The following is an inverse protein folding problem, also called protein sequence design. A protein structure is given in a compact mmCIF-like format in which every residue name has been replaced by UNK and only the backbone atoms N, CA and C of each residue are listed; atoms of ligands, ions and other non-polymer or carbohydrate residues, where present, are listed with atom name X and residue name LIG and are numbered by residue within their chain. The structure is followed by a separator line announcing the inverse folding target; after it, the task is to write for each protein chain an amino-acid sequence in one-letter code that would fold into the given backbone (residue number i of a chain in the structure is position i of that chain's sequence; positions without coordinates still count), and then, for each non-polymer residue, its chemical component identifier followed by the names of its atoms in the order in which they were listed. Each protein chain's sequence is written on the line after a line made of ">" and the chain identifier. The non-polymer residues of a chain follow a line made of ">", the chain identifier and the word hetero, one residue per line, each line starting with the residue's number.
data_IF_275203839257
#
_entry.id   IF_275203839257
#
_cell.length_a   1.000
_cell.length_b   1.000
_cell.length_c   1.000
_cell.angle_alpha   90.00
_cell.angle_beta   90.00
_cell.angle_gamma   90.00
#
_symmetry.space_group_name_H-M   'P 1'
#
loop_
_entity.id
_entity.type
_entity.pdbx_description
1 polymer ?
#
# COMPACT_ATOMS: atom_id res chain seq x y z
N UNK A 1 5.56 32.46 -55.57
CA UNK A 1 6.32 32.86 -54.16
C UNK A 1 5.60 32.16 -53.42
N UNK A 2 6.74 31.26 -52.50
CA UNK A 2 6.24 29.83 -51.70
C UNK A 2 5.53 31.00 -50.09
N UNK A 3 4.40 30.57 -49.59
CA UNK A 3 3.75 31.08 -48.51
C UNK A 3 5.04 30.54 -47.12
N UNK A 4 6.36 31.80 -46.96
CA UNK A 4 6.67 31.38 -46.09
C UNK A 4 6.44 31.29 -44.50
N UNK A 5 4.90 32.26 -44.48
CA UNK A 5 4.82 32.71 -43.37
C UNK A 5 3.45 31.69 -42.56
N UNK A 6 2.98 30.73 -43.61
CA UNK A 6 2.18 29.72 -43.34
C UNK A 6 2.67 28.28 -43.05
N UNK A 7 4.20 28.04 -43.57
CA UNK A 7 5.44 27.26 -42.76
C UNK A 7 5.88 27.24 -41.62
N UNK A 8 6.01 28.54 -41.20
CA UNK A 8 6.36 28.77 -39.86
C UNK A 8 5.71 28.80 -39.09
N UNK A 9 4.40 28.98 -39.35
CA UNK A 9 3.25 29.25 -38.27
C UNK A 9 3.07 27.60 -37.86
N UNK A 10 2.87 26.80 -38.87
CA UNK A 10 2.77 24.92 -38.81
C UNK A 10 3.85 24.51 -37.90
N UNK A 11 5.19 24.84 -37.93
CA UNK A 11 6.38 24.56 -37.23
C UNK A 11 5.94 24.99 -35.89
N UNK A 12 5.28 26.29 -35.54
CA UNK A 12 5.73 26.81 -34.19
C UNK A 12 4.03 25.87 -33.96
N UNK A 13 3.10 25.77 -34.20
CA UNK A 13 2.07 24.67 -33.65
C UNK A 13 2.42 23.28 -33.41
N UNK A 14 3.17 22.94 -34.30
CA UNK A 14 3.90 21.55 -33.81
C UNK A 14 4.97 21.20 -32.98
N UNK A 15 5.82 22.02 -32.64
CA UNK A 15 6.50 22.76 -31.03
C UNK A 15 5.34 22.80 -30.34
N UNK A 16 4.69 23.69 -29.86
CA UNK A 16 3.52 24.01 -29.11
C UNK A 16 3.15 22.31 -28.82
N UNK A 17 2.45 21.79 -29.78
CA UNK A 17 1.70 20.21 -29.55
C UNK A 17 3.14 19.35 -28.69
N UNK A 18 3.96 19.17 -29.21
CA UNK A 18 5.13 18.50 -28.45
C UNK A 18 5.69 18.91 -27.71
N UNK A 19 5.51 20.44 -26.77
CA UNK A 19 5.66 20.41 -25.72
C UNK A 19 4.65 19.90 -24.76
N UNK A 20 3.42 20.63 -25.04
CA UNK A 20 2.18 19.73 -24.09
C UNK A 20 2.11 18.82 -23.94
N UNK A 21 2.57 17.93 -25.35
CA UNK A 21 2.51 16.00 -25.05
C UNK A 21 3.54 15.72 -23.97
N UNK A 22 4.43 16.01 -24.51
CA UNK A 22 5.62 16.32 -23.21
C UNK A 22 5.24 16.42 -21.69
N UNK A 23 5.04 17.79 -21.61
CA UNK A 23 4.57 18.02 -20.26
C UNK A 23 3.34 17.58 -19.49
N UNK A 24 2.58 17.11 -20.49
CA UNK A 24 1.30 15.61 -20.38
C UNK A 24 2.10 15.20 -19.16
N UNK A 25 2.75 13.93 -19.82
CA UNK A 25 3.46 12.82 -19.97
C UNK A 25 4.23 13.01 -18.55
N UNK A 26 5.01 14.18 -18.38
CA UNK A 26 6.05 14.63 -17.44
C UNK A 26 4.63 14.61 -15.89
N UNK A 27 3.82 15.13 -16.11
CA UNK A 27 2.85 15.49 -15.11
C UNK A 27 1.87 14.27 -14.89
N UNK A 28 1.63 12.87 -16.00
CA UNK A 28 1.45 11.60 -15.41
C UNK A 28 2.15 11.30 -14.82
N UNK A 29 3.25 11.02 -15.01
CA UNK A 29 4.63 10.37 -14.49
C UNK A 29 4.65 10.61 -13.13
N UNK A 30 4.71 11.96 -12.78
CA UNK A 30 4.90 12.99 -11.54
C UNK A 30 3.68 12.28 -10.28
N UNK A 31 2.34 12.52 -10.98
CA UNK A 31 1.05 12.38 -9.88
C UNK A 31 1.02 10.17 -9.85
N UNK A 32 1.57 9.85 -10.92
CA UNK A 32 1.58 7.81 -10.45
C UNK A 32 2.74 7.82 -9.68
N UNK A 33 3.69 8.32 -8.97
CA UNK A 33 4.64 8.36 -8.72
C UNK A 33 4.40 9.53 -7.07
N UNK A 34 3.54 10.41 -7.02
CA UNK A 34 3.00 10.90 -5.50
C UNK A 34 2.28 9.67 -5.20
N UNK A 35 1.48 9.21 -5.68
CA UNK A 35 0.40 8.22 -6.09
C UNK A 35 1.14 7.11 -5.02
N UNK A 36 2.00 6.47 -5.54
CA UNK A 36 3.17 5.67 -4.96
C UNK A 36 3.37 5.52 -3.97
N UNK A 37 3.90 7.06 -3.50
CA UNK A 37 4.66 7.50 -2.16
C UNK A 37 3.88 7.84 -1.06
N UNK A 38 2.62 8.71 -1.66
CA UNK A 38 1.07 8.28 -0.75
C UNK A 38 1.21 7.04 -0.02
N UNK A 39 0.92 6.36 -0.79
CA UNK A 39 0.36 5.00 -0.58
C UNK A 39 1.29 4.22 0.44
N UNK A 40 2.51 4.21 0.21
CA UNK A 40 3.95 3.97 0.87
C UNK A 40 3.73 4.66 2.02
N UNK A 41 3.46 5.83 2.34
CA UNK A 41 2.93 6.88 3.87
C UNK A 41 1.94 6.10 4.66
N UNK A 42 0.78 5.94 3.92
CA UNK A 42 -0.31 5.48 4.67
C UNK A 42 -0.02 3.88 5.04
N UNK A 43 0.75 2.98 4.30
CA UNK A 43 1.18 1.66 4.80
C UNK A 43 1.49 1.95 6.07
N UNK A 44 2.69 2.51 6.09
CA UNK A 44 4.01 3.01 7.01
C UNK A 44 3.31 3.20 8.64
N UNK A 45 2.28 4.53 7.99
CA UNK A 45 1.70 5.15 9.33
C UNK A 45 0.58 4.02 9.95
N UNK A 46 -0.35 3.16 9.15
CA UNK A 46 -0.88 2.12 9.26
C UNK A 46 -0.04 1.10 10.17
N UNK A 47 1.12 0.77 10.02
CA UNK A 47 2.36 -0.38 10.37
C UNK A 47 2.30 0.71 11.94
N UNK A 48 2.75 1.67 11.80
CA UNK A 48 3.51 2.21 13.36
C UNK A 48 1.77 1.92 14.22
N UNK A 49 0.68 2.28 13.82
CA UNK A 49 -0.59 2.60 14.59
C UNK A 49 -0.61 1.15 15.31
N UNK A 50 -0.91 0.04 14.82
CA UNK A 50 -1.29 -1.33 14.64
C UNK A 50 -0.20 -2.45 15.22
N UNK A 51 1.05 -1.99 15.12
CA UNK A 51 2.71 -2.54 15.11
C UNK A 51 2.29 -3.09 17.33
N UNK A 52 2.01 -2.07 17.82
CA UNK A 52 1.87 -2.65 19.04
C UNK A 52 0.72 -3.34 19.45
N UNK A 53 -0.38 -3.17 19.38
CA UNK A 53 -1.06 -4.07 19.32
C UNK A 53 -1.22 -5.37 18.68
N UNK A 54 -0.89 -5.82 17.61
CA UNK A 54 -0.19 -6.64 17.34
C UNK A 54 0.91 -7.87 17.82
N UNK A 55 1.77 -6.90 18.17
CA UNK A 55 2.91 -7.48 19.31
C UNK A 55 2.27 -7.97 19.82
N UNK A 56 1.02 -6.76 20.65
CA UNK A 56 0.48 -7.75 22.29
C UNK A 56 -0.38 -9.07 21.98
N UNK A 57 -1.22 -9.04 21.06
CA UNK A 57 -1.62 -10.01 20.48
C UNK A 57 -0.77 -11.00 20.24
N UNK A 58 0.54 -11.33 19.66
CA UNK A 58 1.31 -12.55 19.07
C UNK A 58 1.78 -12.92 20.53
N UNK A 59 2.11 -12.01 22.14
CA UNK A 59 2.80 -12.01 22.93
C UNK A 59 1.21 -12.83 24.26
N UNK A 60 0.39 -12.36 23.84
CA UNK A 60 -1.12 -12.47 24.94
C UNK A 60 -1.63 -13.80 24.40
N UNK A 61 -1.77 -13.91 23.34
CA UNK A 61 -2.83 -14.83 22.56
C UNK A 61 -1.57 -16.05 21.58
N UNK A 62 -1.62 -17.43 21.89
CA UNK A 62 -1.54 -18.69 21.39
C UNK A 62 -2.23 -18.16 19.83
N UNK A 63 -1.74 -18.62 18.86
CA UNK A 63 -2.08 -18.55 17.42
C UNK A 63 -2.89 -19.67 17.21
N UNK A 64 -4.53 -19.73 17.11
CA UNK A 64 -5.23 -20.57 16.55
C UNK A 64 -5.79 -20.50 15.33
N UNK A 65 -6.12 -21.47 14.60
CA UNK A 65 -6.85 -20.88 13.68
C UNK A 65 -8.52 -21.27 14.12
N UNK A 66 -8.76 -19.44 13.54
CA UNK A 66 -9.99 -19.28 13.61
C UNK A 66 -10.43 -17.72 13.53
N UNK A 67 -11.56 -17.19 13.87
CA UNK A 67 -12.03 -15.96 14.24
C UNK A 67 -11.99 -15.21 15.41
N UNK A 68 -10.85 -14.53 16.29
CA UNK A 68 -11.47 -13.75 17.21
C UNK A 68 -11.34 -12.65 17.51
N UNK A 69 -12.73 -12.21 17.87
CA UNK A 69 -12.27 -10.88 19.21
C UNK A 69 -10.92 -10.50 19.94
N UNK A 70 -10.21 -9.63 19.51
CA UNK A 70 -9.23 -9.13 20.31
C UNK A 70 -9.60 -7.31 20.78
N UNK A 71 -9.81 -7.06 22.01
CA UNK A 71 -10.03 -5.47 21.97
C UNK A 71 -11.41 -5.04 20.70
N UNK A 72 -10.36 -4.13 20.41
CA UNK A 72 -11.39 -3.87 19.31
C UNK A 72 -11.05 -4.01 18.00
N UNK A 73 -10.44 -5.34 17.94
CA UNK A 73 -10.11 -5.47 16.45
C UNK A 73 -10.65 -6.93 16.23
N UNK A 74 -11.51 -7.83 15.26
CA UNK A 74 -11.55 -8.58 14.77
C UNK A 74 -10.14 -9.41 13.96
N UNK A 75 -9.86 -10.42 14.50
CA UNK A 75 -8.72 -11.06 13.81
C UNK A 75 -9.03 -12.20 13.32
N UNK A 76 -8.67 -12.52 12.42
CA UNK A 76 -8.90 -14.29 11.62
C UNK A 76 -7.40 -14.44 11.68
N UNK A 77 -7.04 -15.81 12.04
CA UNK A 77 -6.29 -16.41 12.15
C UNK A 77 -5.84 -17.48 10.94
N UNK A 78 -5.31 -17.77 9.81
CA UNK A 78 -5.64 -18.68 8.80
C UNK A 78 -4.30 -19.19 8.90
N UNK A 79 -3.80 -20.69 9.03
CA UNK A 79 -2.69 -21.39 8.34
C UNK A 79 -2.50 -21.32 7.24
N UNK A 80 -1.43 -21.38 6.49
CA UNK A 80 -0.88 -21.40 4.92
C UNK A 80 0.42 -22.16 5.53
N UNK A 81 0.43 -23.42 4.78
CA UNK A 81 1.62 -24.39 5.07
C UNK A 81 2.13 -24.72 6.32
N UNK A 82 3.43 -24.04 6.79
CA UNK A 82 3.84 -23.53 8.22
C UNK A 82 3.65 -22.16 8.88
N UNK A 83 2.99 -21.46 7.90
CA UNK A 83 2.90 -19.52 8.77
C UNK A 83 1.59 -19.92 8.92
N UNK A 84 1.40 -18.49 9.83
CA UNK A 84 0.17 -17.89 10.16
C UNK A 84 -0.15 -16.88 9.68
N UNK A 85 -1.28 -16.46 8.06
CA UNK A 85 -1.46 -15.32 7.98
C UNK A 85 -2.66 -15.07 9.22
N UNK A 86 -2.59 -13.90 9.86
CA UNK A 86 -3.02 -13.01 10.71
C UNK A 86 -3.87 -11.65 9.96
N UNK A 87 -5.13 -11.76 9.93
CA UNK A 87 -5.79 -9.99 9.63
C UNK A 87 -6.44 -9.67 10.26
N UNK A 88 -5.62 -8.38 11.07
CA UNK A 88 -6.37 -7.39 11.72
C UNK A 88 -7.06 -6.52 11.10
N UNK A 89 -8.44 -6.69 11.60
CA UNK A 89 -9.65 -5.65 11.22
C UNK A 89 -10.04 -4.79 12.17
N UNK A 90 -9.61 -3.38 12.16
CA UNK A 90 -10.87 -2.98 13.42
C UNK A 90 -12.12 -2.82 13.36
N UNK A 91 -12.81 -3.37 14.30
CA UNK A 91 -14.31 -3.72 14.65
C UNK A 91 -15.16 -2.28 14.05
N UNK A 92 -14.76 -1.21 14.16
CA UNK A 92 -15.35 0.24 14.12
C UNK A 92 -14.82 1.03 12.36
N UNK A 93 -14.29 0.23 12.11
CA UNK A 93 -13.51 0.91 10.78
C UNK A 93 -12.51 0.26 9.85
N UNK A 94 -13.14 -0.48 8.79
CA UNK A 94 -12.65 -1.38 7.81
C UNK A 94 -11.50 -0.90 7.18
N UNK A 95 -11.32 0.31 7.07
CA UNK A 95 -10.29 0.97 6.20
C UNK A 95 -8.84 0.63 7.60
N UNK A 96 -8.95 0.38 8.42
CA UNK A 96 -7.19 -0.33 9.26
C UNK A 96 -7.89 -0.93 9.03
N UNK A 97 -7.15 -2.29 8.27
CA UNK A 97 -6.95 -3.69 7.73
C UNK A 97 -5.52 -3.79 7.37
N UNK A 98 -4.63 -4.60 8.80
CA UNK A 98 -3.55 -5.54 8.24
C UNK A 98 -3.69 -6.67 7.71
N UNK A 99 -2.44 -7.24 6.95
CA UNK A 99 -2.68 -8.59 6.63
C UNK A 99 -0.70 -8.54 7.28
N UNK A 100 -0.87 -9.79 8.25
CA UNK A 100 0.37 -10.18 8.80
C UNK A 100 0.52 -11.91 8.45
N UNK A 101 2.26 -11.80 8.09
CA UNK A 101 2.61 -13.45 8.08
C UNK A 101 3.86 -13.76 8.98
N UNK A 102 3.57 -14.24 9.98
CA UNK A 102 4.15 -14.80 11.08
C UNK A 102 4.45 -16.34 11.24
N UNK A 103 5.59 -16.80 11.26
CA UNK A 103 6.42 -17.96 11.60
C UNK A 103 6.88 -18.19 12.99
N UNK A 104 6.36 -19.37 13.47
CA UNK A 104 6.84 -19.65 14.62
C UNK A 104 8.02 -20.46 14.41
N UNK A 105 9.27 -20.06 14.87
CA UNK A 105 10.54 -20.42 15.39
C UNK A 105 11.33 -19.97 16.67
N UNK A 106 11.77 -20.96 17.17
CA UNK A 106 12.63 -20.71 18.45
C UNK A 106 12.15 -20.11 19.34
N UNK A 107 10.73 -20.91 19.70
CA UNK A 107 9.63 -20.31 20.88
C UNK A 107 9.14 -19.00 20.41
N UNK A 108 9.02 -18.28 19.55
CA UNK A 108 9.04 -16.66 19.26
C UNK A 108 8.10 -16.89 17.86
N UNK A 109 7.24 -16.01 17.62
CA UNK A 109 6.44 -15.61 16.62
C UNK A 109 7.63 -14.31 16.28
N UNK A 110 8.13 -14.94 14.59
CA UNK A 110 8.91 -13.82 13.73
C UNK A 110 7.76 -13.11 12.78
N UNK A 111 7.50 -11.90 12.40
CA UNK A 111 6.67 -11.49 11.40
C UNK A 111 7.65 -11.01 10.37
N UNK A 112 7.09 -12.30 9.33
CA UNK A 112 7.94 -12.30 7.75
C UNK A 112 7.10 -10.92 6.76
N UNK A 113 6.15 -10.83 7.29
CA UNK A 113 5.53 -9.68 6.26
C UNK A 113 4.19 -9.21 6.77
N UNK A 114 4.51 -7.84 6.44
CA UNK A 114 3.24 -6.82 6.71
C UNK A 114 2.19 -6.39 5.64
N UNK A 115 1.02 -6.59 5.26
CA UNK A 115 0.60 -5.96 4.37
C UNK A 115 -0.80 -4.69 4.40
N UNK A 116 -1.29 -4.15 3.60
CA UNK A 116 -3.08 -3.50 3.83
C UNK A 116 -3.17 -4.44 3.09
N UNK A 117 -4.39 -5.17 3.99
CA UNK A 117 -5.13 -6.26 3.51
C UNK A 117 -6.33 -5.57 2.27
#
# INVERSE_FOLDING_TARGET
>A
MKNKNGSTLMIVMLVFTLFALLATGLSILFFMNLKVRINSIDERALMMELSDDVYRYLNEKALEAGNEEFDDYLVEVSIVDDTYKIVFQHSKNEKIKAEIIVKYQDEIYEIISWGNG
#
